data_IF_872649869526
#
_entry.id   IF_872649869526
#
_cell.length_a   1.000
_cell.length_b   1.000
_cell.length_c   1.000
_cell.angle_alpha   90.00
_cell.angle_beta   90.00
_cell.angle_gamma   90.00
#
_symmetry.space_group_name_H-M   'P 1'
#
loop_
_entity.id
_entity.type
_entity.pdbx_description
1 polymer ?
#
# COMPACT_ATOMS: atom_id res chain seq x y z
N UNK A 1 -12.25 -0.94 -12.45
CA UNK A 1 -11.48 -1.44 -13.21
C UNK A 1 -10.52 -2.04 -12.72
N UNK A 2 -9.99 -3.23 -12.85
CA UNK A 2 -8.56 -3.96 -12.27
C UNK A 2 -7.34 -3.59 -12.68
N UNK A 3 -6.89 -3.03 -11.60
CA UNK A 3 -5.06 -2.09 -11.68
C UNK A 3 -4.81 -3.26 -12.11
N UNK A 4 -4.33 -4.64 -12.11
CA UNK A 4 -3.95 -5.50 -12.92
C UNK A 4 -3.75 -5.74 -14.31
N UNK A 5 -4.64 -4.95 -15.14
CA UNK A 5 -5.11 -4.53 -16.57
C UNK A 5 -4.44 -3.90 -17.22
N UNK A 6 -3.40 -2.67 -16.61
CA UNK A 6 -3.05 -1.79 -17.21
C UNK A 6 -1.45 -1.65 -17.05
N UNK A 7 -0.88 -2.41 -16.14
CA UNK A 7 0.59 -2.65 -15.90
C UNK A 7 0.67 -3.26 -16.94
N UNK A 8 1.88 -2.70 -18.15
CA UNK A 8 2.75 -3.52 -19.23
C UNK A 8 3.47 -4.67 -18.45
N UNK A 9 3.38 -5.67 -19.45
CA UNK A 9 4.23 -6.87 -18.94
C UNK A 9 5.48 -6.99 -18.86
N UNK A 10 6.04 -6.87 -17.98
CA UNK A 10 7.81 -6.24 -17.33
C UNK A 10 8.06 -7.86 -17.17
N UNK A 11 9.21 -7.82 -18.00
CA UNK A 11 9.86 -8.56 -17.74
C UNK A 11 10.05 -9.62 -16.68
N UNK A 12 9.89 -10.86 -16.29
CA UNK A 12 10.81 -11.36 -15.08
C UNK A 12 11.76 -11.97 -15.24
N UNK A 13 12.76 -11.54 -14.43
CA UNK A 13 14.23 -12.04 -14.08
C UNK A 13 14.57 -12.93 -13.20
N UNK A 14 14.85 -14.34 -13.72
CA UNK A 14 15.73 -14.71 -12.75
C UNK A 14 15.83 -14.22 -11.18
N UNK A 15 15.72 -14.83 -9.89
CA UNK A 15 16.43 -14.10 -9.01
C UNK A 15 17.97 -13.93 -9.12
N UNK A 16 18.97 -14.87 -9.84
CA UNK A 16 19.84 -15.19 -9.86
C UNK A 16 20.60 -13.83 -10.88
N UNK A 17 19.88 -13.21 -11.70
CA UNK A 17 20.19 -12.50 -12.18
C UNK A 17 19.84 -11.22 -11.80
N UNK A 18 18.74 -10.58 -11.17
CA UNK A 18 17.88 -9.69 -10.50
C UNK A 18 19.61 -8.86 -10.22
N UNK A 19 20.38 -9.18 -9.32
CA UNK A 19 21.68 -8.27 -9.00
C UNK A 19 22.08 -7.80 -9.83
N UNK A 20 22.34 -8.02 -11.10
CA UNK A 20 23.30 -7.85 -12.33
C UNK A 20 22.79 -6.59 -12.76
N UNK A 21 21.11 -6.09 -12.76
CA UNK A 21 20.45 -5.49 -13.91
C UNK A 21 20.52 -4.02 -12.22
N UNK A 22 20.68 -3.80 -11.05
CA UNK A 22 20.65 -3.17 -10.22
C UNK A 22 21.24 -2.10 -10.56
N UNK A 23 22.09 -1.95 -11.01
CA UNK A 23 23.69 -0.65 -10.85
C UNK A 23 22.59 0.17 -11.95
N UNK A 24 21.98 -0.50 -13.43
CA UNK A 24 21.26 0.62 -13.94
C UNK A 24 19.84 0.94 -13.81
N UNK A 25 19.32 0.15 -12.79
CA UNK A 25 18.06 0.60 -12.88
C UNK A 25 18.28 1.48 -11.40
N UNK A 26 18.99 1.65 -10.77
CA UNK A 26 19.10 2.83 -10.15
C UNK A 26 19.82 3.78 -10.22
N UNK A 27 20.39 3.99 -11.84
CA UNK A 27 20.78 4.51 -12.55
C UNK A 27 19.25 5.34 -13.08
N UNK A 28 18.48 4.66 -13.97
CA UNK A 28 17.24 5.15 -14.65
C UNK A 28 16.00 5.39 -13.52
N UNK A 29 16.19 4.87 -11.84
CA UNK A 29 15.59 5.68 -11.33
C UNK A 29 16.00 7.15 -10.43
N UNK A 30 17.14 7.64 -10.72
CA UNK A 30 17.94 8.60 -10.44
C UNK A 30 17.32 9.63 -11.58
N UNK A 31 17.23 9.58 -12.86
CA UNK A 31 17.16 10.07 -13.92
C UNK A 31 15.49 10.29 -14.42
N UNK A 32 14.44 9.38 -13.99
CA UNK A 32 13.24 8.87 -14.37
C UNK A 32 12.15 9.19 -13.30
N UNK A 33 12.93 9.11 -11.71
CA UNK A 33 12.01 9.41 -10.67
C UNK A 33 10.75 8.17 -10.69
N UNK A 34 9.71 8.86 -9.97
CA UNK A 34 8.53 8.03 -9.93
C UNK A 34 8.14 7.34 -10.63
N UNK A 35 8.41 7.82 -11.85
CA UNK A 35 7.72 7.14 -13.49
C UNK A 35 8.54 6.02 -14.12
N UNK A 36 9.64 5.76 -13.29
CA UNK A 36 10.87 4.94 -14.02
C UNK A 36 10.72 3.30 -13.78
N UNK A 37 10.69 2.51 -15.09
CA UNK A 37 10.02 1.12 -14.94
C UNK A 37 10.80 0.62 -14.00
N UNK A 38 9.77 -0.35 -13.45
CA UNK A 38 9.97 -1.21 -12.11
C UNK A 38 11.36 -2.52 -12.93
N UNK A 39 11.86 -2.84 -11.90
CA UNK A 39 12.39 -4.45 -11.96
C UNK A 39 11.91 -5.69 -11.33
N UNK A 40 11.35 -6.47 -11.95
CA UNK A 40 10.35 -7.42 -11.35
C UNK A 40 11.39 -9.04 -11.41
N UNK A 41 11.42 -9.92 -10.77
CA UNK A 41 11.98 -10.74 -10.39
C UNK A 41 11.19 -12.11 -9.68
N UNK A 42 11.93 -12.65 -9.80
CA UNK A 42 11.55 -14.47 -9.15
C UNK A 42 12.06 -15.71 -9.82
N UNK A 43 11.43 -17.07 -8.71
CA UNK A 43 11.84 -18.64 -9.83
C UNK A 43 11.21 -18.41 -10.67
N UNK A 44 11.60 -19.42 -11.42
CA UNK A 44 10.90 -19.98 -12.81
C UNK A 44 9.97 -19.28 -13.76
N UNK A 45 10.42 -17.73 -13.89
CA UNK A 45 9.72 -16.78 -14.29
C UNK A 45 8.35 -16.33 -13.94
N UNK A 46 7.88 -16.63 -12.86
CA UNK A 46 7.13 -16.12 -12.04
C UNK A 46 7.23 -14.88 -11.17
N UNK A 47 6.60 -13.52 -11.43
CA UNK A 47 6.84 -12.72 -10.25
C UNK A 47 6.74 -12.55 -8.90
N UNK A 48 8.12 -12.52 -8.05
CA UNK A 48 7.63 -12.59 -6.83
C UNK A 48 8.52 -11.25 -5.91
N UNK A 49 9.20 -10.72 -6.61
CA UNK A 49 9.63 -9.65 -5.58
C UNK A 49 9.85 -8.05 -6.71
N UNK A 50 10.07 -7.03 -6.38
CA UNK A 50 9.89 -5.98 -7.60
C UNK A 50 10.67 -5.07 -7.05
N UNK A 51 11.55 -4.45 -7.80
CA UNK A 51 12.31 -2.81 -6.82
C UNK A 51 12.03 -2.12 -7.99
N UNK A 52 11.41 -1.04 -7.24
CA UNK A 52 10.74 0.42 -7.77
C UNK A 52 11.64 1.42 -7.06
N UNK A 53 11.46 2.88 -7.76
CA UNK A 53 11.81 3.86 -7.33
C UNK A 53 11.41 4.28 -5.78
N UNK A 54 12.31 4.77 -4.74
CA UNK A 54 11.81 5.48 -3.74
C UNK A 54 10.87 6.21 -3.76
N UNK A 55 10.92 7.01 -4.77
CA UNK A 55 9.67 8.20 -5.01
C UNK A 55 8.34 7.39 -5.06
N UNK A 56 8.31 6.41 -6.38
CA UNK A 56 7.24 5.30 -5.99
C UNK A 56 6.66 4.93 -4.65
N UNK A 57 7.54 4.54 -4.27
CA UNK A 57 7.26 3.99 -3.01
C UNK A 57 6.65 5.02 -1.61
N UNK A 58 7.23 5.95 -1.65
CA UNK A 58 6.66 7.14 -0.93
C UNK A 58 5.71 7.61 -1.07
N UNK A 59 4.92 7.99 -2.62
CA UNK A 59 3.96 7.86 -2.95
C UNK A 59 2.84 6.95 -2.99
N UNK A 60 3.20 5.98 -2.79
CA UNK A 60 2.30 4.71 -2.95
C UNK A 60 1.79 4.41 -1.33
N UNK A 61 2.43 4.77 -0.49
CA UNK A 61 2.81 4.85 1.14
C UNK A 61 0.86 5.06 1.74
N UNK A 62 1.33 6.26 1.45
CA UNK A 62 -0.96 6.96 1.69
C UNK A 62 -1.76 5.88 1.39
N UNK A 63 -1.68 5.67 0.02
CA UNK A 63 -2.47 4.63 -0.64
C UNK A 63 -2.74 3.18 0.29
N UNK A 64 -1.56 2.34 0.31
CA UNK A 64 -1.24 1.13 1.34
C UNK A 64 -1.84 1.65 2.60
N UNK A 65 -2.01 2.88 3.51
CA UNK A 65 -2.55 2.97 4.49
C UNK A 65 -4.12 3.26 4.18
N UNK A 66 -4.74 3.94 3.31
CA UNK A 66 -5.89 3.73 3.23
C UNK A 66 -6.89 2.63 2.93
N UNK A 67 -5.88 1.53 2.27
CA UNK A 67 -6.59 0.60 1.96
C UNK A 67 -6.78 -0.43 3.17
N UNK A 68 -5.52 -0.67 4.44
CA UNK A 68 -5.99 -0.43 5.64
C UNK A 68 -7.09 0.01 6.52
N UNK A 69 -7.11 1.25 5.85
CA UNK A 69 -8.38 1.53 6.96
C UNK A 69 -9.46 1.76 6.35
N UNK A 70 -10.11 1.56 5.49
CA UNK A 70 -10.82 0.89 4.92
C UNK A 70 -11.54 -0.33 4.53
N UNK A 71 -10.27 -1.55 5.21
CA UNK A 71 -10.66 -2.54 5.32
C UNK A 71 -11.41 -2.57 6.97
N UNK A 72 -10.57 -2.10 8.17
CA UNK A 72 -10.84 -2.02 9.34
C UNK A 72 -12.33 -1.42 9.46
N UNK A 73 -12.50 -0.10 8.64
CA UNK A 73 -14.22 0.54 8.88
C UNK A 73 -15.01 -0.01 8.22
N UNK A 74 -14.76 -1.48 7.17
CA UNK A 74 -15.81 -2.08 6.67
C UNK A 74 -16.08 -3.28 8.06
N UNK A 75 -15.19 -3.67 8.11
CA UNK A 75 -15.43 -5.07 9.78
C UNK A 75 -16.19 -3.99 10.89
N UNK A 76 -15.50 -3.24 11.17
CA UNK A 76 -16.38 -2.46 12.27
C UNK A 76 -17.88 -2.25 12.12
N UNK A 77 -18.20 -1.69 10.63
CA UNK A 77 -19.36 -1.19 10.25
C UNK A 77 -20.71 -2.38 9.96
N UNK A 78 -19.75 -3.49 10.03
CA UNK A 78 -20.33 -4.71 9.96
C UNK A 78 -21.14 -5.66 11.05
N UNK A 79 -20.00 -5.18 12.26
CA UNK A 79 -19.47 -5.76 13.62
C UNK A 79 -20.73 -4.99 14.46
N UNK A 80 -21.25 -3.74 14.40
CA UNK A 80 -22.63 -3.53 15.20
C UNK A 80 -22.87 -2.06 14.59
N UNK A 81 -24.21 -1.52 15.44
CA UNK A 81 -24.42 -0.39 15.17
C UNK A 81 -24.04 1.00 15.19
N UNK A 82 -23.56 2.16 14.87
CA UNK A 82 -23.11 3.10 15.05
C UNK A 82 -24.08 3.90 15.98
N UNK A 83 -23.81 4.21 17.26
CA UNK A 83 -24.47 5.29 18.15
C UNK A 83 -23.78 6.30 18.26
N UNK A 84 -24.73 7.65 18.84
CA UNK A 84 -24.33 9.09 19.13
C UNK A 84 -23.15 8.61 20.20
N UNK A 85 -22.68 9.81 20.00
CA UNK A 85 -21.35 10.21 21.56
C UNK A 85 -22.03 10.27 22.71
N UNK A 86 -23.21 10.80 22.71
CA UNK A 86 -23.77 10.99 24.06
C UNK A 86 -24.57 9.77 24.60
N UNK A 87 -24.96 9.06 23.61
CA UNK A 87 -25.67 7.72 24.11
C UNK A 87 -24.40 6.84 24.81
N UNK A 88 -23.58 6.84 23.84
CA UNK A 88 -22.00 5.48 24.02
C UNK A 88 -21.41 6.31 25.60
N UNK A 89 -21.32 7.69 25.65
CA UNK A 89 -20.78 8.41 27.04
C UNK A 89 -22.03 7.92 28.40
N UNK A 90 -23.15 8.31 28.13
CA UNK A 90 -24.27 8.04 29.02
C UNK A 90 -24.36 6.38 29.47
N UNK A 91 -24.17 5.58 28.45
CA UNK A 91 -23.79 4.16 28.62
C UNK A 91 -22.64 3.40 29.41
N UNK A 92 -21.90 4.07 29.47
CA UNK A 92 -20.55 3.80 29.72
C UNK A 92 -20.44 4.60 31.26
N UNK A 93 -21.70 5.56 31.53
CA UNK A 93 -21.21 6.50 33.11
C UNK A 93 -20.61 7.42 33.12
N UNK A 94 -20.56 8.06 32.15
CA UNK A 94 -19.03 8.99 31.94
C UNK A 94 -20.03 10.82 31.44
N UNK A 95 -20.20 11.55 32.83
CA UNK A 95 -21.05 12.82 32.60
C UNK A 95 -19.49 13.96 32.10
N UNK A 96 -20.03 14.63 30.54
CA UNK A 96 -19.20 15.48 30.48
C UNK A 96 -18.96 16.58 31.01
N UNK A 97 -19.35 16.84 32.17
CA UNK A 97 -19.73 18.25 33.12
C UNK A 97 -18.99 17.55 34.38
N UNK A 98 -18.18 16.50 34.28
CA UNK A 98 -17.04 15.88 35.19
C UNK A 98 -15.31 16.66 34.93
N UNK A 99 -15.58 16.77 33.61
CA UNK A 99 -14.21 17.25 32.67
C UNK A 99 -14.34 18.44 32.24
N UNK A 100 -14.94 19.33 32.31
CA UNK A 100 -14.92 20.58 32.75
C UNK A 100 -14.11 21.55 33.39
#
# INVERSE_FOLDING_TARGET
MSLASALPVLPVLPTSEARSVLPDALRRFRSEGALAQPVVFGGHRRAEGVVIPFELYAELLPVIEDLEIAHLVRERAAAGESGSLSDIAAGLGLDPDDYR
#
